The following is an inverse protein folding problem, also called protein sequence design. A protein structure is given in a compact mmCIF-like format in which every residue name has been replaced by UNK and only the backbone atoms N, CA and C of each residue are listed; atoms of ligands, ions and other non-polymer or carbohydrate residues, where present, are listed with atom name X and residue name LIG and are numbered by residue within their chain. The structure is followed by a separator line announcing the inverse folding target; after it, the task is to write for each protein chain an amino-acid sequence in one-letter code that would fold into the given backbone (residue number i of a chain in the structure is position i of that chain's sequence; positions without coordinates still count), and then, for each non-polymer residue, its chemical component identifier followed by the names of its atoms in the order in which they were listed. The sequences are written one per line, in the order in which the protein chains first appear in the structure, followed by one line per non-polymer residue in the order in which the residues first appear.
data_IF_426906410811
#
_entry.id   IF_426906410811
#
_cell.length_a   1.000
_cell.length_b   1.000
_cell.length_c   1.000
_cell.angle_alpha   90.00
_cell.angle_beta   90.00
_cell.angle_gamma   90.00
#
_symmetry.space_group_name_H-M   'P 1'
#
loop_
_entity.id
_entity.type
_entity.pdbx_description
1 polymer ?
#
# COMPACT_ATOMS: atom_id res chain seq x y z
N UNK A 1 16.41 -13.93 -5.46
CA UNK A 1 16.29 -13.45 -4.45
C UNK A 1 16.97 -13.61 -3.34
N UNK A 2 18.23 -14.04 -2.92
CA UNK A 2 18.40 -14.17 -0.80
C UNK A 2 18.53 -12.63 -0.63
N UNK A 3 18.15 -13.05 0.94
CA UNK A 3 17.67 -12.21 1.93
C UNK A 3 18.68 -10.65 1.79
N UNK A 4 20.36 -11.32 1.90
CA UNK A 4 21.41 -10.32 1.49
C UNK A 4 21.60 -9.55 0.31
N UNK A 5 20.80 -9.96 -0.74
CA UNK A 5 20.92 -8.83 -1.38
C UNK A 5 19.94 -7.98 -1.76
N UNK A 6 18.77 -8.17 -0.94
CA UNK A 6 17.96 -6.47 -0.55
C UNK A 6 18.86 -5.77 0.74
N UNK A 7 19.63 -5.97 1.65
CA UNK A 7 20.33 -5.13 2.00
C UNK A 7 21.10 -4.25 1.86
N UNK A 8 22.14 -5.48 0.50
CA UNK A 8 22.89 -4.33 -0.22
C UNK A 8 22.33 -3.24 -0.90
N UNK A 9 20.96 -3.01 -1.41
CA UNK A 9 20.20 -1.75 -2.06
C UNK A 9 20.10 -0.97 -1.07
N UNK A 10 20.01 -1.17 0.15
CA UNK A 10 20.13 -0.03 0.95
C UNK A 10 20.80 1.51 0.94
N UNK A 11 20.22 2.63 1.10
CA UNK A 11 21.19 3.97 0.68
C UNK A 11 22.46 3.60 2.16
N UNK A 12 23.06 4.40 2.46
CA UNK A 12 23.57 4.67 3.63
C UNK A 12 22.75 5.84 4.41
N UNK A 13 23.25 5.04 5.59
CA UNK A 13 22.83 6.05 6.79
C UNK A 13 22.84 7.06 7.35
N UNK A 14 22.09 8.10 7.20
CA UNK A 14 21.75 9.25 7.26
C UNK A 14 21.20 9.57 8.46
N UNK A 15 21.89 10.78 9.75
CA UNK A 15 21.24 11.63 10.60
C UNK A 15 20.92 12.66 10.50
N UNK A 16 20.07 13.22 11.67
CA UNK A 16 19.31 14.56 11.60
C UNK A 16 18.98 14.93 13.15
N UNK A 17 19.25 16.23 13.54
CA UNK A 17 18.34 16.62 14.80
C UNK A 17 17.35 15.97 15.27
N UNK A 18 17.19 15.26 16.54
CA UNK A 18 16.14 14.79 16.42
C UNK A 18 14.89 15.64 17.19
N UNK A 19 15.44 17.04 17.72
CA UNK A 19 14.79 18.50 17.62
C UNK A 19 13.45 18.50 16.66
N UNK A 20 14.03 18.64 15.54
CA UNK A 20 12.84 18.39 14.33
C UNK A 20 11.84 18.04 14.52
N UNK A 21 11.42 16.79 15.39
CA UNK A 21 10.24 16.44 15.40
C UNK A 21 9.48 17.01 17.05
N UNK A 22 10.12 18.08 17.77
CA UNK A 22 9.41 18.87 18.79
C UNK A 22 8.75 20.42 17.84
N UNK A 23 7.80 20.32 18.69
CA UNK A 23 7.16 21.94 17.80
C UNK A 23 7.38 22.46 18.62
N UNK A 24 7.50 24.15 17.54
CA UNK A 24 7.81 25.19 18.02
C UNK A 24 6.02 25.96 17.89
N UNK A 25 6.72 27.53 17.95
CA UNK A 25 5.98 28.66 17.58
C UNK A 25 5.34 29.23 16.00
N UNK A 26 5.91 28.27 15.15
CA UNK A 26 5.68 28.33 13.60
C UNK A 26 5.28 26.74 13.00
N UNK A 27 5.61 25.56 13.82
CA UNK A 27 5.21 24.35 12.87
C UNK A 27 4.72 23.65 14.64
N UNK A 28 3.59 23.64 15.15
CA UNK A 28 3.00 23.16 16.03
C UNK A 28 3.24 21.43 16.30
N UNK A 29 3.14 21.15 17.41
CA UNK A 29 3.88 19.71 17.81
C UNK A 29 2.61 18.63 16.64
N UNK A 30 1.30 19.26 16.53
CA UNK A 30 0.18 18.54 15.85
C UNK A 30 0.76 18.23 14.35
N UNK A 31 1.35 19.22 13.97
CA UNK A 31 2.39 18.60 12.19
C UNK A 31 3.10 18.55 12.67
N UNK A 32 4.03 18.06 13.40
CA UNK A 32 5.53 17.17 13.97
C UNK A 32 4.40 15.83 13.87
N UNK A 33 3.80 15.86 14.62
CA UNK A 33 2.71 14.00 15.05
C UNK A 33 2.51 13.74 14.00
N UNK A 34 1.87 14.55 12.51
CA UNK A 34 1.36 13.92 11.65
C UNK A 34 2.69 13.62 10.43
N UNK A 35 3.62 14.32 10.68
CA UNK A 35 5.20 14.04 9.34
C UNK A 35 5.08 12.62 10.10
N UNK A 36 5.49 12.22 11.19
CA UNK A 36 5.85 10.96 12.01
C UNK A 36 5.01 9.89 11.59
N UNK A 37 3.78 10.33 11.06
CA UNK A 37 2.63 9.25 10.96
C UNK A 37 2.75 8.74 9.58
N UNK A 38 2.91 9.69 8.72
CA UNK A 38 3.68 9.72 7.49
C UNK A 38 4.67 8.85 6.96
N UNK A 39 5.62 8.99 7.64
CA UNK A 39 6.70 8.88 7.58
C UNK A 39 6.82 6.74 7.82
N UNK A 40 5.48 6.44 9.17
CA UNK A 40 5.53 5.24 9.25
C UNK A 40 4.79 4.50 8.61
N UNK A 41 3.70 5.23 7.50
CA UNK A 41 2.76 4.52 6.77
C UNK A 41 3.38 4.14 5.06
N UNK A 42 4.89 5.68 5.13
CA UNK A 42 6.00 5.35 3.64
C UNK A 42 6.55 3.90 4.58
N UNK A 43 7.46 3.63 5.20
CA UNK A 43 7.50 2.03 5.74
C UNK A 43 6.72 0.96 5.74
N UNK A 44 5.46 1.35 5.87
CA UNK A 44 4.78 0.08 6.06
C UNK A 44 4.32 -0.23 4.26
N UNK A 45 4.39 0.81 3.53
CA UNK A 45 3.86 0.44 2.17
C UNK A 45 5.14 0.07 1.81
N UNK A 46 6.06 0.40 2.24
CA UNK A 46 7.51 0.10 1.42
C UNK A 46 7.51 -1.81 1.82
N UNK A 47 7.36 -1.99 3.53
CA UNK A 47 8.08 -3.30 3.52
C UNK A 47 6.48 -4.67 2.82
N UNK A 48 5.27 -3.70 2.83
CA UNK A 48 4.16 -4.40 1.96
C UNK A 48 4.66 -4.88 0.57
N UNK A 49 5.46 -4.15 -0.09
CA UNK A 49 6.28 -3.82 -1.31
C UNK A 49 6.90 -5.49 -1.47
N UNK A 50 7.77 -5.06 -0.82
CA UNK A 50 9.07 -5.91 -0.33
C UNK A 50 8.53 -7.33 -0.43
N UNK A 51 7.96 -7.67 0.74
CA UNK A 51 7.22 -8.79 0.91
C UNK A 51 6.42 -9.32 -0.21
N UNK A 52 5.86 -8.32 -1.45
CA UNK A 52 5.20 -8.70 -2.60
C UNK A 52 6.37 -9.26 -3.32
N UNK A 53 7.20 -8.33 -3.75
CA UNK A 53 8.36 -8.79 -4.85
C UNK A 53 9.16 -9.98 -4.09
N UNK A 54 9.49 -10.62 -3.50
CA UNK A 54 9.84 -11.60 -2.24
C UNK A 54 8.84 -12.97 -3.12
N UNK A 55 7.65 -12.66 -2.77
CA UNK A 55 6.55 -13.69 -3.31
C UNK A 55 6.31 -13.97 -4.15
N UNK A 56 6.28 -13.01 -5.42
CA UNK A 56 6.22 -12.99 -6.41
C UNK A 56 7.44 -13.72 -7.47
N UNK A 57 9.03 -13.69 -6.79
CA UNK A 57 10.07 -14.42 -7.25
C UNK A 57 10.00 -15.77 -6.97
N UNK A 58 9.66 -16.20 -6.02
CA UNK A 58 8.93 -17.43 -5.27
C UNK A 58 8.15 -18.47 -6.26
N UNK A 59 7.12 -17.45 -6.93
CA UNK A 59 5.77 -18.09 -7.37
C UNK A 59 6.00 -18.36 -9.08
N UNK A 60 7.45 -17.43 -9.51
CA UNK A 60 7.40 -17.54 -11.13
C UNK A 60 7.72 -18.69 -11.32
N UNK A 61 8.93 -19.94 -10.86
CA UNK A 61 9.01 -20.73 -10.60
C UNK A 61 7.91 -21.72 -10.56
N UNK A 62 6.93 -21.47 -10.10
CA UNK A 62 5.74 -22.81 -9.37
C UNK A 62 4.83 -22.92 -10.46
N UNK A 63 4.48 -23.65 -11.65
CA UNK A 63 2.93 -23.47 -12.20
C UNK A 63 2.58 -25.04 -12.19
N UNK A 64 2.99 -26.31 -11.47
CA UNK A 64 2.38 -27.03 -10.79
C UNK A 64 1.09 -26.58 -9.62
N UNK A 65 -0.24 -27.30 -9.96
CA UNK A 65 -1.08 -27.25 -8.97
C UNK A 65 -0.41 -27.97 -7.27
N UNK A 66 0.20 -27.35 -6.74
CA UNK A 66 0.36 -28.31 -5.02
C UNK A 66 0.23 -27.43 -3.92
N UNK A 67 0.24 -27.33 -2.81
CA UNK A 67 0.55 -26.88 -1.37
C UNK A 67 1.37 -25.86 -1.60
N UNK A 68 2.35 -25.94 -1.84
CA UNK A 68 3.29 -25.22 -1.43
C UNK A 68 2.99 -23.69 -2.15
N UNK A 69 2.47 -23.78 -3.68
CA UNK A 69 1.69 -23.09 -4.77
C UNK A 69 0.24 -22.06 -4.11
N UNK A 70 -0.25 -23.45 -3.47
CA UNK A 70 -1.31 -22.58 -2.70
C UNK A 70 -1.20 -21.73 -1.59
N UNK A 71 -0.51 -22.12 -1.12
CA UNK A 71 0.23 -21.37 0.35
C UNK A 71 0.88 -20.32 -0.30
N UNK A 72 1.90 -20.05 -1.42
CA UNK A 72 2.36 -18.59 -1.68
C UNK A 72 1.41 -17.92 -2.53
N UNK A 73 0.59 -18.42 -3.03
CA UNK A 73 -0.66 -17.66 -3.71
C UNK A 73 -1.56 -17.02 -3.01
N UNK A 74 -1.76 -17.72 -1.45
CA UNK A 74 -2.84 -17.35 -0.61
C UNK A 74 -2.13 -16.47 0.17
N UNK A 75 -0.67 -16.18 0.25
CA UNK A 75 0.30 -15.14 0.89
C UNK A 75 0.67 -14.17 0.18
N UNK A 76 0.68 -14.36 -0.96
CA UNK A 76 0.60 -13.05 -1.97
C UNK A 76 -0.58 -11.89 -2.06
N UNK A 77 -2.09 -13.13 -1.96
CA UNK A 77 -3.09 -12.42 -1.69
C UNK A 77 -3.58 -11.53 -0.91
N UNK A 78 -2.94 -12.01 0.43
CA UNK A 78 -3.46 -11.52 1.80
C UNK A 78 -2.36 -9.71 1.50
N UNK A 79 -0.85 -10.18 1.31
CA UNK A 79 -0.06 -9.04 1.10
C UNK A 79 -1.19 -8.34 0.29
N UNK A 80 -1.41 -8.07 -1.17
CA UNK A 80 -2.53 -7.02 -1.76
C UNK A 80 -3.52 -6.71 -0.70
N UNK A 81 -4.03 -7.13 -0.27
CA UNK A 81 -5.28 -6.46 1.02
C UNK A 81 -4.53 -6.03 1.98
N UNK A 82 -3.62 -6.13 2.63
CA UNK A 82 -2.48 -5.70 3.85
C UNK A 82 -2.19 -4.22 2.85
N UNK A 83 -1.36 -4.24 1.68
CA UNK A 83 -1.37 -3.19 0.98
C UNK A 83 -2.73 -2.08 0.43
N UNK A 84 -4.00 -2.88 -0.32
CA UNK A 84 -5.19 -1.82 0.02
C UNK A 84 -5.26 -1.56 1.41
N UNK A 85 -5.29 -2.34 2.65
CA UNK A 85 -5.55 -1.67 3.99
C UNK A 85 -4.62 -0.62 4.38
N UNK A 86 -3.58 -0.23 4.38
CA UNK A 86 -2.81 0.49 4.68
C UNK A 86 -2.84 2.13 3.88
N UNK A 87 -3.27 2.14 2.30
CA UNK A 87 -3.72 3.00 1.88
C UNK A 87 -4.90 3.27 2.51
N UNK A 88 -6.28 2.73 3.00
CA UNK A 88 -7.71 3.22 2.96
C UNK A 88 -6.63 3.29 4.50
N UNK A 89 -5.95 3.14 5.44
CA UNK A 89 -5.91 3.84 6.68
C UNK A 89 -5.13 4.95 6.26
N UNK A 90 -3.94 5.40 5.06
CA UNK A 90 -3.74 6.80 4.96
C UNK A 90 -4.61 7.88 4.45
N UNK A 91 -5.62 7.40 3.73
CA UNK A 91 -6.71 7.89 3.08
C UNK A 91 -7.51 8.67 4.42
N UNK A 92 -7.65 7.79 5.44
CA UNK A 92 -8.83 8.47 6.68
C UNK A 92 -7.42 8.64 7.52
N UNK A 93 -6.61 8.73 7.55
CA UNK A 93 -5.47 9.76 8.72
C UNK A 93 -5.50 10.71 7.62
N UNK A 94 -5.36 10.98 6.40
CA UNK A 94 -5.52 12.32 5.55
C UNK A 94 -6.94 13.06 5.94
N UNK A 95 -8.02 12.62 5.63
CA UNK A 95 -9.04 12.88 6.28
C UNK A 95 -9.47 13.20 7.42
N UNK A 96 -8.74 12.84 8.34
CA UNK A 96 -9.01 12.90 9.94
C UNK A 96 -8.15 13.76 10.07
N UNK A 97 -7.00 14.61 9.63
CA UNK A 97 -6.15 15.66 9.62
C UNK A 97 -6.43 17.04 8.88
N UNK A 98 -7.03 16.88 8.02
CA UNK A 98 -7.70 17.61 7.07
C UNK A 98 -7.14 19.33 7.80
N UNK A 99 -7.72 19.82 9.13
CA UNK A 99 -7.28 21.12 9.45
C UNK A 99 -5.57 21.12 9.55
N UNK A 100 -4.82 20.30 10.14
CA UNK A 100 -3.25 20.19 9.92
C UNK A 100 -3.02 19.98 8.62
N UNK A 101 -3.46 19.07 8.12
CA UNK A 101 -3.74 20.03 6.52
C UNK A 101 -2.98 20.85 6.05
N UNK A 102 -4.31 21.83 6.35
CA UNK A 102 -4.28 23.05 5.58
C UNK A 102 -3.69 24.16 6.65
N UNK A 103 -2.85 23.92 7.81
CA UNK A 103 -2.40 24.74 8.35
C UNK A 103 -1.13 25.63 7.90
N UNK A 104 -0.41 26.87 7.84
CA UNK A 104 0.57 27.36 7.56
C UNK A 104 1.58 26.65 7.36
N UNK A 105 2.16 25.63 8.29
CA UNK A 105 3.17 24.93 8.47
C UNK A 105 3.52 23.88 7.19
N UNK A 106 2.07 23.44 7.41
CA UNK A 106 2.19 22.21 6.32
C UNK A 106 1.82 22.78 4.96
N UNK A 107 1.27 23.56 4.79
CA UNK A 107 1.26 24.45 3.35
C UNK A 107 2.91 25.18 2.96
N UNK A 108 3.47 25.51 3.52
CA UNK A 108 4.57 25.73 3.52
C UNK A 108 5.75 24.67 3.22
N UNK A 109 5.85 23.50 3.77
CA UNK A 109 6.34 22.03 3.38
C UNK A 109 6.02 21.66 2.05
N UNK A 110 5.02 21.53 1.58
CA UNK A 110 4.29 20.90 0.73
C UNK A 110 4.63 22.09 -0.54
N UNK A 111 4.79 23.23 -0.60
CA UNK A 111 5.27 23.99 -1.48
C UNK A 111 6.90 24.05 -1.49
N UNK A 112 7.68 23.66 -0.81
CA UNK A 112 9.45 23.34 -0.67
C UNK A 112 9.51 21.61 -1.71
N UNK A 113 8.42 20.89 -1.88
CA UNK A 113 8.47 19.44 -2.30
C UNK A 113 8.69 20.01 -3.75
N UNK A 114 9.17 18.66 -4.48
CA UNK A 114 9.11 18.65 -5.70
C UNK A 114 7.94 19.26 -6.70
N UNK A 115 7.61 19.62 -8.03
CA UNK A 115 6.35 19.76 -8.38
C UNK A 115 5.59 18.28 -8.43
N UNK A 116 6.63 17.16 -9.44
CA UNK A 116 5.91 15.46 -8.93
C UNK A 116 4.96 15.23 -7.33
N UNK A 117 6.28 15.21 -6.54
CA UNK A 117 5.54 15.12 -5.42
C UNK A 117 4.34 15.76 -5.32
N UNK A 118 4.30 17.03 -5.17
CA UNK A 118 2.65 18.05 -5.15
C UNK A 118 1.82 17.72 -5.70
N UNK A 119 2.06 17.47 -6.78
CA UNK A 119 1.20 16.53 -7.81
C UNK A 119 0.41 15.27 -7.32
N UNK A 120 0.90 14.82 -6.94
CA UNK A 120 0.97 13.15 -6.66
C UNK A 120 0.35 13.33 -4.78
N UNK A 121 0.61 14.40 -4.22
CA UNK A 121 -0.05 14.66 -2.87
C UNK A 121 -1.11 15.56 -2.92
N UNK A 122 -1.52 16.01 -3.83
CA UNK A 122 -2.85 16.73 -4.27
C UNK A 122 -3.62 15.64 -4.79
N UNK A 123 -3.01 14.82 -5.49
CA UNK A 123 -3.98 14.02 -6.13
C UNK A 123 -4.50 13.01 -4.73
N UNK A 124 -3.46 12.82 -3.45
CA UNK A 124 -3.80 11.82 -2.88
C UNK A 124 -4.66 12.47 -1.83
N UNK A 125 -4.65 13.80 -1.57
CA UNK A 125 -5.56 14.61 -0.59
C UNK A 125 -7.27 14.66 -1.54
N UNK A 126 -6.95 14.76 -2.62
CA UNK A 126 -8.03 14.38 -3.25
C UNK A 126 -8.85 13.05 -3.20
N UNK A 127 -8.37 12.09 -3.34
CA UNK A 127 -8.88 10.91 -2.95
C UNK A 127 -9.70 10.71 -1.47
N UNK A 128 -9.13 10.91 -0.74
CA UNK A 128 -9.09 11.17 0.86
C UNK A 128 -9.91 12.00 0.87
N UNK A 129 -10.49 13.20 0.34
CA UNK A 129 -11.39 13.72 0.71
C UNK A 129 -12.75 13.47 -0.11
N UNK A 130 -12.58 13.37 -1.33
CA UNK A 130 -13.82 12.54 -2.44
C UNK A 130 -14.38 11.40 -1.75
N UNK A 131 -15.62 11.47 -1.33
CA UNK A 131 -15.93 9.84 -0.92
C UNK A 131 -17.19 9.77 -2.44
N UNK A 132 -17.81 10.74 -2.96
CA UNK A 132 -19.06 10.41 -3.96
C UNK A 132 -18.73 10.38 -5.42
N UNK A 133 -17.40 11.08 -5.84
CA UNK A 133 -17.13 11.66 -6.70
C UNK A 133 -16.06 10.76 -7.37
N UNK A 134 -15.00 10.04 -6.48
CA UNK A 134 -14.08 9.06 -6.87
C UNK A 134 -13.84 7.76 -7.87
N UNK A 135 -15.18 7.67 -8.28
CA UNK A 135 -14.80 6.65 -9.20
C UNK A 135 -15.27 7.06 -10.38
N UNK A 136 -15.50 8.65 -10.52
CA UNK A 136 -15.61 9.47 -11.80
C UNK A 136 -14.86 10.30 -11.99
N UNK A 137 -14.06 9.97 -11.27
CA UNK A 137 -12.57 11.19 -11.76
C UNK A 137 -11.93 10.84 -12.64
N UNK A 138 -11.28 11.97 -13.10
CA UNK A 138 -10.62 11.97 -14.71
C UNK A 138 -9.00 12.28 -13.84
N UNK A 139 -8.58 11.83 -12.83
CA UNK A 139 -7.31 11.75 -12.05
C UNK A 139 -7.72 10.62 -11.71
N UNK A 140 -6.55 9.57 -12.55
CA UNK A 140 -6.22 8.09 -12.38
C UNK A 140 -5.86 7.27 -10.94
N UNK A 141 -5.10 8.24 -10.26
CA UNK A 141 -4.52 8.08 -9.09
C UNK A 141 -5.85 7.95 -8.07
N UNK A 142 -6.66 8.93 -8.26
CA UNK A 142 -8.33 9.62 -7.22
C UNK A 142 -8.86 7.91 -7.65
N UNK A 143 -9.30 7.49 -8.80
CA UNK A 143 -10.12 6.38 -9.16
C UNK A 143 -9.62 5.22 -9.27
N UNK A 144 -8.49 5.26 -8.79
CA UNK A 144 -7.73 3.92 -8.24
C UNK A 144 -7.81 3.32 -6.72
N UNK A 145 -7.11 4.74 -6.00
CA UNK A 145 -8.05 4.49 -4.52
C UNK A 145 -9.07 4.67 -3.92
N UNK A 146 -9.96 5.02 -4.80
CA UNK A 146 -11.21 5.41 -4.26
C UNK A 146 -11.36 3.77 -4.80
N UNK A 147 -11.32 2.67 -5.50
CA UNK A 147 -11.64 1.87 -5.98
C UNK A 147 -10.76 0.39 -4.72
N UNK A 148 -9.77 0.92 -4.60
CA UNK A 148 -9.09 -0.60 -4.02
C UNK A 148 -9.52 0.33 -2.30
N UNK A 149 -10.32 1.26 -1.91
CA UNK A 149 -10.67 1.70 -0.23
C UNK A 149 -12.51 0.91 -0.15
N UNK A 150 -12.87 1.05 -0.90
CA UNK A 150 -14.53 0.67 -1.47
C UNK A 150 -14.65 -1.16 -1.96
N UNK A 151 -13.77 -1.54 -2.46
CA UNK A 151 -13.62 -2.80 -3.48
C UNK A 151 -12.81 -3.72 -2.96
N UNK A 152 -11.70 -3.33 -2.29
CA UNK A 152 -10.70 -4.23 -1.68
C UNK A 152 -10.04 -4.29 -0.15
N UNK A 153 -10.23 -3.10 0.25
CA UNK A 153 -9.91 -3.19 1.33
C UNK A 153 -10.75 -3.50 3.06
N UNK A 154 -11.84 -4.03 2.34
CA UNK A 154 -13.17 -4.55 2.90
C UNK A 154 -13.90 -6.27 2.34
N UNK A 155 -12.89 -7.36 2.30
CA UNK A 155 -12.70 -8.13 1.88
C UNK A 155 -13.24 -9.59 2.26
N UNK A 156 -14.35 -9.20 3.63
CA UNK A 156 -15.04 -10.45 4.74
C UNK A 156 -16.53 -10.18 4.13
N UNK A 157 -16.79 -9.76 2.99
CA UNK A 157 -18.02 -9.65 2.47
C UNK A 157 -18.29 -10.97 1.88
N UNK A 158 -19.04 -11.44 2.97
CA UNK A 158 -19.81 -12.72 2.29
C UNK A 158 -20.04 -12.85 0.96
N UNK A 159 -21.12 -11.95 0.64
CA UNK A 159 -21.50 -11.81 -0.77
C UNK A 159 -20.48 -11.82 -1.79
N UNK A 160 -19.21 -10.79 -1.98
CA UNK A 160 -18.39 -10.82 -2.40
C UNK A 160 -17.80 -11.50 -2.93
N UNK A 161 -16.92 -12.58 -2.00
CA UNK A 161 -16.37 -13.92 -1.69
C UNK A 161 -17.49 -15.16 -2.24
N UNK A 162 -18.35 -14.90 -2.52
CA UNK A 162 -19.04 -16.16 -2.90
C UNK A 162 -19.52 -15.64 -4.25
N UNK A 163 -19.50 -14.26 -4.92
CA UNK A 163 -19.41 -14.04 -6.14
C UNK A 163 -18.08 -14.78 -7.44
N UNK A 164 -16.85 -14.77 -6.46
CA UNK A 164 -15.65 -14.81 -6.43
C UNK A 164 -15.69 -16.81 -6.43
N UNK A 165 -16.13 -17.20 -5.45
CA UNK A 165 -16.48 -17.95 -5.40
C UNK A 165 -17.06 -19.54 -6.74
N UNK A 166 -18.13 -18.66 -7.15
CA UNK A 166 -19.56 -19.17 -7.45
C UNK A 166 -18.57 -19.27 -9.38
N UNK A 167 -17.76 -18.28 -9.72
CA UNK A 167 -17.19 -17.78 -11.13
C UNK A 167 -16.15 -18.37 -11.09
N UNK A 168 -15.27 -19.14 -9.56
CA UNK A 168 -14.02 -20.16 -10.13
C UNK A 168 -14.67 -21.79 -9.98
N UNK A 169 -15.43 -21.94 -9.27
CA UNK A 169 -15.71 -23.40 -8.91
C UNK A 169 -16.94 -24.32 -9.58
N UNK A 170 -17.79 -22.91 -9.83
CA UNK A 170 -19.40 -23.67 -10.52
C UNK A 170 -19.46 -22.90 -12.12
N UNK A 171 -19.37 -22.24 -12.07
CA UNK A 171 -19.68 -21.02 -13.16
C UNK A 171 -18.92 -21.73 -14.66
N UNK A 172 -17.65 -21.64 -14.45
CA UNK A 172 -16.59 -21.99 -15.59
C UNK A 172 -16.31 -22.92 -16.50
N UNK A 173 -15.98 -22.81 -17.43
CA UNK A 173 -15.89 -23.82 -18.69
C UNK A 173 -15.49 -25.14 -18.29
N UNK A 174 -14.44 -25.80 -17.39
CA UNK A 174 -13.96 -26.52 -16.27
C UNK A 174 -14.32 -26.21 -14.93
N UNK A 175 -14.82 -26.15 -14.36
CA UNK A 175 -14.94 -25.64 -12.87
C UNK A 175 -13.94 -26.78 -12.65
N UNK A 176 -12.59 -25.53 -11.30
CA UNK A 176 -11.58 -26.49 -10.23
C UNK A 176 -12.24 -26.82 -9.48
N UNK A 177 -11.23 -28.00 -9.11
CA UNK A 177 -11.72 -28.84 -7.70
C UNK A 177 -11.22 -27.97 -6.79
N UNK A 178 -12.01 -27.54 -5.92
CA UNK A 178 -12.20 -26.90 -3.99
C UNK A 178 -11.09 -28.46 -3.50
N UNK A 179 -9.91 -27.46 -2.49
CA UNK A 179 -8.95 -28.41 -2.27
C UNK A 179 -8.91 -27.53 -1.25
N UNK A 180 -8.40 -28.18 0.04
CA UNK A 180 -8.29 -28.41 1.44
C UNK A 180 -6.92 -28.94 2.24
N UNK A 181 -6.32 -28.47 3.07
CA UNK A 181 -5.53 -29.27 4.00
C UNK A 181 -6.22 -29.09 5.26
N UNK A 182 -6.81 -30.05 6.04
CA UNK A 182 -7.68 -29.69 7.52
C UNK A 182 -7.26 -30.77 8.24
N UNK A 183 -6.05 -31.68 8.22
CA UNK A 183 -5.85 -32.97 9.04
C UNK A 183 -4.61 -32.55 10.19
N UNK A 184 -3.97 -31.47 9.49
CA UNK A 184 -3.17 -30.76 10.64
C UNK A 184 -3.01 -30.39 12.41
N UNK A 185 -2.12 -30.74 12.51
CA UNK A 185 -2.07 -30.51 14.19
C UNK A 185 -1.62 -29.02 15.06
N UNK A 186 -0.71 -28.18 13.90
CA UNK A 186 -0.22 -27.30 13.78
C UNK A 186 -1.03 -25.89 12.79
N UNK A 187 -0.80 -24.19 13.43
CA UNK A 187 -1.70 -23.84 12.54
C UNK A 187 -0.81 -23.95 11.00
N UNK A 188 0.58 -24.09 10.45
CA UNK A 188 0.93 -23.88 9.30
C UNK A 188 0.80 -25.34 8.80
N UNK A 189 -0.05 -26.31 8.85
CA UNK A 189 0.14 -27.66 8.67
C UNK A 189 -2.06 -27.36 8.19
N UNK A 190 -2.76 -26.29 8.30
CA UNK A 190 -4.40 -26.66 7.66
C UNK A 190 -4.27 -24.86 6.60
N UNK A 191 -4.62 -25.73 5.88
CA UNK A 191 -5.48 -24.27 4.59
C UNK A 191 -6.07 -24.46 3.99
N UNK A 192 -7.19 -23.32 3.64
CA UNK A 192 -8.82 -23.75 2.95
C UNK A 192 -8.01 -22.75 1.74
N UNK A 193 -7.78 -23.76 0.43
CA UNK A 193 -7.60 -23.02 -0.81
C UNK A 193 -8.43 -22.79 -1.11
N UNK A 194 -9.85 -23.18 -1.19
CA UNK A 194 -10.51 -22.86 -1.43
C UNK A 194 -11.53 -21.20 -1.48
N UNK A 195 -10.94 -21.05 -0.35
CA UNK A 195 -11.38 -19.60 0.05
C UNK A 195 -10.28 -18.62 -0.33
N UNK A 196 -9.15 -19.10 -0.44
CA UNK A 196 -8.11 -18.07 -1.14
C UNK A 196 -8.66 -18.00 -2.80
N UNK A 197 -9.22 -19.19 -3.36
CA UNK A 197 -8.68 -18.93 -4.50
C UNK A 197 -10.14 -17.87 -4.89
N UNK A 198 -11.09 -18.35 -3.89
CA UNK A 198 -12.46 -17.05 -4.46
C UNK A 198 -12.09 -15.87 -4.30
N UNK A 199 -11.08 -15.45 -2.59
CA UNK A 199 -10.13 -14.07 -2.74
C UNK A 199 -9.80 -13.80 -4.00
N UNK A 200 -9.21 -14.92 -4.37
CA UNK A 200 -8.31 -14.38 -5.79
C UNK A 200 -9.45 -13.57 -7.02
N UNK A 201 -10.01 -15.15 -7.43
CA UNK A 201 -10.87 -14.85 -8.29
C UNK A 201 -11.95 -13.23 -8.07
N UNK A 202 -12.74 -13.00 -7.03
CA UNK A 202 -13.42 -11.66 -7.00
C UNK A 202 -12.34 -10.49 -7.00
N UNK A 203 -11.03 -10.58 -6.60
CA UNK A 203 -9.85 -9.25 -7.14
C UNK A 203 -10.02 -9.23 -8.00
N UNK A 204 -9.86 -10.83 -9.01
CA UNK A 204 -9.40 -10.22 -10.70
C UNK A 204 -10.61 -9.74 -10.80
N UNK A 205 -11.47 -10.02 -10.65
CA UNK A 205 -12.82 -9.51 -11.55
C UNK A 205 -13.34 -8.14 -11.60
N UNK A 206 -12.15 -7.25 -10.02
CA UNK A 206 -12.02 -6.07 -10.09
C UNK A 206 -11.14 -5.57 -10.53
N UNK A 207 -10.16 -5.93 -11.21
CA UNK A 207 -9.07 -5.29 -11.69
C UNK A 207 -9.12 -5.53 -13.32
N UNK A 208 -10.26 -6.81 -13.46
CA UNK A 208 -10.53 -7.17 -15.05
C UNK A 208 -11.41 -5.49 -15.44
N UNK A 209 -12.68 -5.04 -14.44
CA UNK A 209 -13.55 -4.62 -14.42
C UNK A 209 -12.71 -3.03 -14.51
N UNK A 210 -12.29 -3.00 -13.64
CA UNK A 210 -11.23 -1.72 -13.74
C UNK A 210 -9.74 -1.75 -13.47
N UNK A 211 -9.55 -1.94 -14.46
CA UNK A 211 -7.65 -1.98 -15.32
C UNK A 211 -6.83 -1.07 -14.48
N UNK A 212 -7.67 0.20 -14.35
CA UNK A 212 -6.76 0.98 -13.12
C UNK A 212 -6.42 0.41 -11.77
N UNK A 213 -6.86 -0.47 -11.38
CA UNK A 213 -6.56 -1.16 -10.10
C UNK A 213 -5.07 -1.89 -10.31
N UNK A 214 -5.24 -2.37 -11.59
CA UNK A 214 -4.12 -3.64 -12.03
C UNK A 214 -3.06 -2.41 -12.22
N UNK A 215 -2.89 -1.09 -12.89
CA UNK A 215 -2.01 -0.29 -13.07
C UNK A 215 -2.09 0.51 -11.48
N UNK A 216 -2.32 0.29 -10.81
CA UNK A 216 -1.83 0.83 -9.05
C UNK A 216 -0.76 -0.13 -8.18
N UNK A 217 -0.90 -1.53 -8.63
CA UNK A 217 -0.59 -2.50 -8.20
C UNK A 217 0.89 -3.06 -9.13
N UNK A 218 0.57 -3.01 -10.68
CA UNK A 218 1.61 -3.56 -11.33
C UNK A 218 2.47 -2.50 -11.92
N UNK A 219 4.17 -2.60 -11.45
CA UNK A 219 5.56 -2.68 -12.10
C UNK A 219 5.57 -1.11 -11.88
N UNK A 220 6.64 -0.25 -13.03
CA UNK A 220 7.30 1.35 -12.53
C UNK A 220 7.15 1.50 -13.38
N UNK A 221 6.64 3.30 -13.83
CA UNK A 221 5.82 4.07 -12.67
C UNK A 221 4.86 2.93 -12.22
N UNK A 222 3.84 2.73 -10.89
CA UNK A 222 2.65 2.68 -11.05
C UNK A 222 2.26 3.48 -10.50
N UNK A 223 0.63 4.06 -10.24
CA UNK A 223 0.69 4.58 -9.60
C UNK A 223 0.62 5.35 -8.10
N UNK A 224 1.28 3.52 -7.15
CA UNK A 224 1.12 3.44 -6.29
C UNK A 224 3.14 3.98 -5.62
N UNK A 225 3.89 4.59 -6.67
CA UNK A 225 5.12 4.74 -6.69
C UNK A 225 4.82 6.44 -6.57
N UNK A 226 3.54 7.01 -7.00
CA UNK A 226 3.29 8.25 -6.94
C UNK A 226 2.93 8.34 -5.72
N UNK A 227 2.02 7.74 -4.92
CA UNK A 227 1.65 7.59 -3.32
C UNK A 227 2.74 7.68 -2.53
N UNK A 228 4.24 6.87 -2.94
CA UNK A 228 5.56 6.28 -2.49
C UNK A 228 6.40 7.80 -2.50
N UNK A 229 6.03 8.35 -3.60
CA UNK A 229 6.77 9.66 -3.93
C UNK A 229 6.03 10.95 -2.71
N UNK A 230 5.33 11.39 -2.87
CA UNK A 230 4.36 11.74 -2.24
C UNK A 230 4.80 12.08 -0.87
N UNK A 231 4.10 10.86 -0.19
CA UNK A 231 5.25 10.48 1.70
C UNK A 231 6.43 10.95 1.90
N UNK A 232 7.66 10.36 0.89
CA UNK A 232 9.28 10.43 0.69
C UNK A 232 9.07 12.08 0.72
N UNK A 233 8.86 12.72 -0.52
CA UNK A 233 9.29 14.43 -0.37
C UNK A 233 8.95 14.82 1.01
N UNK A 234 7.94 14.50 1.19
CA UNK A 234 7.12 15.47 2.53
C UNK A 234 8.10 15.23 3.84
N UNK A 235 8.20 13.85 3.96
CA UNK A 235 9.30 13.43 5.08
C UNK A 235 10.63 13.83 4.88
N UNK A 236 11.28 13.55 3.80
CA UNK A 236 12.63 14.21 3.56
C UNK A 236 13.08 15.90 3.31
N UNK A 237 11.81 16.53 3.18
CA UNK A 237 11.68 17.98 3.04
C UNK A 237 11.22 18.49 4.60
N UNK A 238 11.32 17.86 5.37
CA UNK A 238 10.33 18.01 6.58
C UNK A 238 11.95 18.41 7.50
N UNK A 239 12.84 17.73 7.42
CA UNK A 239 14.23 18.51 7.80
C UNK A 239 14.85 20.04 7.71
N UNK A 240 14.49 19.87 6.20
CA UNK A 240 15.33 20.80 5.74
C UNK A 240 13.95 22.15 5.63
N UNK A 241 13.29 21.99 5.65
CA UNK A 241 11.92 22.90 5.95
C UNK A 241 12.00 23.69 7.49
N UNK A 242 12.50 23.01 8.42
CA UNK A 242 12.68 23.37 9.77
C UNK A 242 14.41 23.41 9.96
N UNK A 243 15.06 23.98 9.09
CA UNK A 243 16.17 24.52 8.69
C UNK A 243 17.62 23.37 9.81
N UNK A 244 17.05 22.08 10.10
CA UNK A 244 18.02 21.13 9.71
C UNK A 244 18.88 20.48 8.59
N UNK A 245 19.56 19.54 9.04
CA UNK A 245 20.50 19.38 8.09
C UNK A 245 20.77 18.06 8.03
N UNK A 246 20.36 16.64 7.17
CA UNK A 246 20.64 14.99 7.17
C UNK A 246 22.73 15.59 7.24
N UNK A 247 22.83 14.62 8.10
CA UNK A 247 24.62 14.26 8.14
C UNK A 247 24.71 12.91 7.46
N UNK A 248 25.72 12.59 7.16
CA UNK A 248 26.23 11.11 6.84
C UNK A 248 26.41 10.51 8.29
N UNK A 249 25.96 9.41 8.37
CA UNK A 249 26.23 8.63 9.70
C UNK A 249 27.64 8.29 9.84
N UNK A 250 28.59 9.32 10.69
CA UNK A 250 30.30 8.31 10.75
C UNK A 250 29.97 7.52 12.07
N UNK A 251 30.76 6.26 11.94
CA UNK A 251 30.87 5.47 13.11
C UNK A 251 31.60 6.22 14.00
N UNK A 252 30.59 6.42 15.66
CA UNK A 252 31.08 7.01 16.95
C UNK A 252 31.87 5.53 17.04
#
# INVERSE_FOLDING_TARGET
MEFDEIWSDLSSLETFDPAVFIGDNETPQYVCNLILALALVLNDLRDTIYVQAFLDDRLKDLTAVSQKRGQLCGLDTVITRILAGVIDELLRLIRKNKNIINHPAFAKLVNKISSKGRASWNSLKKAAYESAHGKNSSDPLVKALWTIRNKLAFHYDAGELFIGYSKFFVSGKEPYISRVSAGGKLLRQFRFYFADAAAQKYIKEITDSEPIVEDFFSGRPSLLDDVIQALYDLVVAFPASRGFAWRAHTEL
#
